data_IF_756517940865
#
_entry.id   IF_756517940865
#
_cell.length_a   1.000
_cell.length_b   1.000
_cell.length_c   1.000
_cell.angle_alpha   90.00
_cell.angle_beta   90.00
_cell.angle_gamma   90.00
#
_symmetry.space_group_name_H-M   'P 1'
#
loop_
_entity.id
_entity.type
_entity.pdbx_description
1 polymer ?
2 non-polymer ?
3 non-polymer ?
4 non-polymer ?
5 water ?
#
# COMPACT_ATOMS: atom_id res chain seq x y z
N UNK A 20 -12.60 7.17 -9.36
CA UNK A 20 -13.43 8.20 -8.66
C UNK A 20 -12.67 9.52 -8.35
N UNK A 21 -11.34 9.52 -8.29
CA UNK A 21 -10.59 10.77 -8.62
C UNK A 21 -9.93 11.53 -7.48
N UNK A 22 -10.19 11.11 -6.24
CA UNK A 22 -9.54 11.77 -5.09
C UNK A 22 -8.36 10.95 -4.55
N UNK A 23 -8.64 9.68 -4.23
CA UNK A 23 -7.63 8.74 -3.81
C UNK A 23 -6.89 8.17 -5.01
N UNK A 24 -5.73 7.59 -4.74
CA UNK A 24 -4.97 6.87 -5.79
C UNK A 24 -5.09 5.38 -5.50
N UNK A 25 -5.61 4.62 -6.46
CA UNK A 25 -6.05 3.24 -6.19
C UNK A 25 -5.26 2.22 -6.99
N UNK A 26 -5.04 1.07 -6.35
CA UNK A 26 -4.31 -0.05 -6.98
C UNK A 26 -5.08 -1.33 -6.70
N UNK A 27 -5.30 -2.11 -7.76
CA UNK A 27 -6.07 -3.36 -7.59
C UNK A 27 -5.13 -4.56 -7.46
N UNK A 28 -5.67 -5.67 -6.95
CA UNK A 28 -4.90 -6.90 -6.81
C UNK A 28 -3.64 -6.72 -5.93
N UNK A 29 -3.84 -6.07 -4.80
CA UNK A 29 -2.80 -5.86 -3.80
C UNK A 29 -3.11 -6.75 -2.60
N UNK A 30 -2.06 -7.27 -2.00
CA UNK A 30 -2.22 -8.17 -0.84
C UNK A 30 -1.71 -7.47 0.40
N UNK A 31 -2.45 -7.61 1.51
CA UNK A 31 -2.08 -6.99 2.79
C UNK A 31 -1.56 -8.06 3.77
N UNK A 32 -0.29 -7.91 4.17
CA UNK A 32 0.34 -8.88 5.08
C UNK A 32 0.17 -10.35 4.58
N UNK A 33 0.42 -10.56 3.29
CA UNK A 33 0.33 -11.90 2.67
C UNK A 33 -1.07 -12.51 2.79
N UNK A 34 -2.08 -11.65 2.75
CA UNK A 34 -3.49 -12.11 2.76
C UNK A 34 -3.76 -13.12 1.65
N UNK A 35 -4.65 -14.08 1.94
CA UNK A 35 -5.08 -15.00 0.89
C UNK A 35 -5.92 -14.26 -0.16
N UNK A 36 -6.86 -13.43 0.29
CA UNK A 36 -7.60 -12.55 -0.61
C UNK A 36 -6.70 -11.43 -1.12
N UNK A 37 -6.93 -11.00 -2.37
CA UNK A 37 -6.35 -9.72 -2.79
C UNK A 37 -7.41 -8.64 -2.59
N UNK A 38 -6.99 -7.37 -2.67
CA UNK A 38 -7.93 -6.30 -2.54
C UNK A 38 -7.50 -5.04 -3.21
N UNK A 39 -8.35 -4.02 -3.06
CA UNK A 39 -7.99 -2.69 -3.58
C UNK A 39 -7.29 -1.87 -2.51
N UNK A 40 -6.11 -1.32 -2.86
CA UNK A 40 -5.34 -0.43 -1.98
C UNK A 40 -5.60 1.01 -2.42
N UNK A 41 -5.93 1.86 -1.46
CA UNK A 41 -6.23 3.27 -1.76
C UNK A 41 -5.38 4.19 -0.91
N UNK A 42 -4.78 5.17 -1.59
CA UNK A 42 -3.98 6.20 -0.92
C UNK A 42 -4.83 7.48 -0.93
N UNK A 43 -5.22 7.95 0.26
CA UNK A 43 -6.04 9.14 0.39
C UNK A 43 -5.30 10.16 1.25
N UNK A 44 -5.74 11.41 1.22
CA UNK A 44 -5.11 12.41 2.10
C UNK A 44 -5.22 11.99 3.58
N UNK A 45 -6.30 11.28 3.90
CA UNK A 45 -6.57 10.89 5.29
C UNK A 45 -5.71 9.72 5.76
N UNK A 46 -5.04 9.03 4.84
CA UNK A 46 -4.32 7.81 5.20
C UNK A 46 -4.49 6.70 4.18
N UNK A 47 -4.26 5.46 4.59
CA UNK A 47 -4.32 4.33 3.63
C UNK A 47 -5.49 3.45 3.87
N UNK A 48 -5.98 2.83 2.80
CA UNK A 48 -7.01 1.84 3.00
C UNK A 48 -6.79 0.60 2.16
N UNK A 49 -7.34 -0.52 2.62
CA UNK A 49 -7.29 -1.75 1.81
C UNK A 49 -8.58 -2.52 2.04
N UNK A 50 -9.18 -3.05 0.97
CA UNK A 50 -10.42 -3.83 1.15
C UNK A 50 -10.42 -5.03 0.22
N UNK A 51 -10.74 -6.18 0.79
CA UNK A 51 -10.91 -7.42 0.04
C UNK A 51 -11.80 -7.18 -1.18
N UNK A 52 -11.34 -7.68 -2.33
CA UNK A 52 -12.10 -7.58 -3.57
C UNK A 52 -12.16 -8.96 -4.17
N UNK A 53 -13.37 -9.46 -4.40
CA UNK A 53 -13.54 -10.86 -4.76
C UNK A 53 -14.71 -11.03 -5.73
N UNK A 54 -15.26 -12.24 -5.79
CA UNK A 54 -16.44 -12.54 -6.63
C UNK A 54 -17.77 -12.59 -5.87
N UNK A 55 -18.88 -12.72 -6.61
CA UNK A 55 -20.21 -12.70 -6.02
C UNK A 55 -20.86 -11.33 -6.16
N UNK A 56 -20.04 -10.33 -6.50
CA UNK A 56 -20.50 -8.95 -6.69
C UNK A 56 -21.04 -8.32 -5.42
N UNK A 57 -22.34 -8.04 -5.39
CA UNK A 57 -22.95 -7.32 -4.26
C UNK A 57 -23.40 -8.19 -3.08
N UNK A 58 -23.12 -9.49 -3.14
CA UNK A 58 -23.20 -10.31 -1.94
C UNK A 58 -21.86 -10.17 -1.20
N UNK A 59 -20.84 -10.86 -1.71
CA UNK A 59 -19.56 -10.98 -1.01
C UNK A 59 -18.78 -9.66 -0.93
N UNK A 60 -18.69 -8.91 -2.03
CA UNK A 60 -17.98 -7.61 -1.99
C UNK A 60 -18.62 -6.53 -1.07
N UNK A 61 -19.94 -6.63 -0.86
CA UNK A 61 -20.75 -5.62 -0.15
C UNK A 61 -20.67 -5.74 1.37
N UNK A 62 -20.49 -6.97 1.84
CA UNK A 62 -20.32 -7.20 3.27
C UNK A 62 -18.89 -6.83 3.74
N UNK A 63 -17.95 -6.71 2.80
CA UNK A 63 -16.56 -6.53 3.17
C UNK A 63 -16.38 -5.14 3.81
N UNK A 64 -15.52 -5.08 4.83
CA UNK A 64 -15.13 -3.83 5.53
C UNK A 64 -13.68 -3.51 5.22
N UNK A 65 -13.32 -2.22 5.15
CA UNK A 65 -11.90 -1.89 4.86
C UNK A 65 -10.99 -1.89 6.08
N UNK A 66 -9.72 -2.18 5.83
CA UNK A 66 -8.65 -1.84 6.72
C UNK A 66 -8.32 -0.37 6.50
N UNK A 67 -8.29 0.41 7.59
CA UNK A 67 -8.02 1.85 7.45
C UNK A 67 -6.87 2.26 8.36
N UNK A 68 -5.86 2.87 7.78
CA UNK A 68 -4.72 3.33 8.57
C UNK A 68 -4.58 4.86 8.46
N UNK A 69 -4.89 5.58 9.54
CA UNK A 69 -4.86 7.04 9.50
C UNK A 69 -3.47 7.53 9.19
N UNK A 70 -3.38 8.66 8.49
CA UNK A 70 -2.09 9.19 8.10
C UNK A 70 -1.23 9.46 9.34
N UNK A 71 -1.86 9.80 10.46
CA UNK A 71 -1.11 10.10 11.68
C UNK A 71 -0.28 8.89 12.16
N UNK A 72 -0.67 7.68 11.75
CA UNK A 72 0.05 6.50 12.20
C UNK A 72 1.26 6.15 11.31
N UNK A 73 1.40 6.80 10.15
CA UNK A 73 2.53 6.53 9.25
C UNK A 73 3.82 7.10 9.81
N UNK A 74 4.88 6.32 9.77
CA UNK A 74 6.18 6.88 10.12
C UNK A 74 7.16 6.82 8.95
N UNK A 75 7.58 5.63 8.54
CA UNK A 75 8.48 5.48 7.38
C UNK A 75 7.86 4.52 6.36
N UNK A 76 8.31 4.61 5.11
CA UNK A 76 7.77 3.72 4.08
C UNK A 76 8.91 3.34 3.15
N UNK A 77 9.06 2.04 2.87
CA UNK A 77 10.06 1.63 1.89
C UNK A 77 9.42 0.82 0.80
N UNK A 78 9.97 0.96 -0.40
CA UNK A 78 9.59 0.18 -1.55
C UNK A 78 10.61 -0.95 -1.60
N UNK A 79 10.13 -2.19 -1.53
CA UNK A 79 11.08 -3.32 -1.47
C UNK A 79 10.56 -4.53 -2.23
N UNK A 80 11.13 -5.71 -1.97
CA UNK A 80 10.75 -6.92 -2.74
C UNK A 80 9.70 -7.68 -1.95
N UNK A 81 8.52 -7.82 -2.56
CA UNK A 81 7.48 -8.65 -1.98
C UNK A 81 7.60 -10.13 -2.34
N UNK A 82 6.59 -10.87 -1.85
CA UNK A 82 6.34 -12.24 -2.23
C UNK A 82 5.82 -12.21 -3.67
N UNK A 83 4.89 -11.27 -3.91
CA UNK A 83 4.42 -11.01 -5.26
C UNK A 83 4.95 -9.64 -5.66
N UNK A 84 5.86 -9.60 -6.65
CA UNK A 84 6.29 -8.31 -7.19
C UNK A 84 6.96 -7.44 -6.16
N UNK A 85 6.72 -6.14 -6.26
CA UNK A 85 7.31 -5.19 -5.34
C UNK A 85 6.33 -4.91 -4.19
N UNK A 86 6.88 -4.46 -3.07
CA UNK A 86 6.04 -4.17 -1.91
C UNK A 86 6.26 -2.78 -1.35
N UNK A 87 5.35 -2.40 -0.47
CA UNK A 87 5.64 -1.33 0.49
C UNK A 87 5.73 -2.00 1.85
N UNK A 88 6.80 -1.72 2.60
CA UNK A 88 6.81 -2.05 4.02
C UNK A 88 6.72 -0.76 4.77
N UNK A 89 5.65 -0.64 5.54
CA UNK A 89 5.24 0.61 6.14
C UNK A 89 5.35 0.51 7.65
N UNK A 90 6.20 1.32 8.26
CA UNK A 90 6.32 1.24 9.71
C UNK A 90 5.33 2.21 10.30
N UNK A 91 4.59 1.76 11.33
CA UNK A 91 3.52 2.55 11.90
C UNK A 91 3.87 2.87 13.36
N UNK A 92 3.18 3.85 13.93
CA UNK A 92 3.49 4.27 15.28
C UNK A 92 3.05 3.20 16.26
N UNK A 93 1.95 2.52 15.95
CA UNK A 93 1.33 1.65 16.94
C UNK A 93 0.96 0.25 16.45
N UNK A 94 1.22 -0.06 15.18
CA UNK A 94 0.75 -1.34 14.67
C UNK A 94 1.87 -2.15 13.99
N UNK A 95 3.11 -1.83 14.29
CA UNK A 95 4.21 -2.59 13.70
C UNK A 95 4.39 -2.25 12.23
N UNK A 96 5.01 -3.18 11.48
CA UNK A 96 5.27 -2.95 10.09
C UNK A 96 4.19 -3.67 9.30
N UNK A 97 3.53 -2.94 8.42
CA UNK A 97 2.49 -3.49 7.54
C UNK A 97 3.09 -3.66 6.15
N UNK A 98 2.73 -4.77 5.49
CA UNK A 98 3.21 -5.02 4.13
C UNK A 98 2.05 -4.98 3.12
N UNK A 99 2.26 -4.25 2.02
CA UNK A 99 1.38 -4.35 0.85
C UNK A 99 2.23 -4.85 -0.31
N UNK A 100 1.78 -5.90 -0.96
CA UNK A 100 2.52 -6.31 -2.16
C UNK A 100 1.66 -6.66 -3.36
N UNK A 101 2.33 -7.02 -4.46
CA UNK A 101 1.62 -7.17 -5.72
C UNK A 101 1.80 -5.98 -6.66
N UNK A 102 2.69 -5.04 -6.32
CA UNK A 102 2.96 -3.86 -7.20
C UNK A 102 3.88 -4.21 -8.34
N UNK A 103 3.73 -3.46 -9.44
CA UNK A 103 4.62 -3.55 -10.59
C UNK A 103 5.66 -2.44 -10.49
N UNK A 104 6.76 -2.60 -11.22
CA UNK A 104 7.85 -1.64 -11.16
C UNK A 104 7.32 -0.28 -11.56
N UNK A 105 6.38 -0.30 -12.50
CA UNK A 105 5.64 0.85 -12.99
C UNK A 105 4.93 1.68 -11.95
N UNK A 106 4.52 1.04 -10.86
CA UNK A 106 3.77 1.72 -9.78
C UNK A 106 4.57 2.69 -8.94
N UNK A 107 5.90 2.56 -8.97
CA UNK A 107 6.75 3.26 -8.01
C UNK A 107 6.61 4.76 -8.14
N UNK A 108 6.71 5.29 -9.36
CA UNK A 108 6.72 6.73 -9.48
C UNK A 108 5.50 7.43 -8.90
N UNK A 109 4.34 6.83 -9.15
CA UNK A 109 3.07 7.33 -8.64
C UNK A 109 3.06 7.27 -7.13
N UNK A 110 3.46 6.12 -6.58
CA UNK A 110 3.51 5.94 -5.14
C UNK A 110 4.43 6.96 -4.50
N UNK A 111 5.62 7.15 -5.08
CA UNK A 111 6.58 8.11 -4.51
C UNK A 111 5.95 9.49 -4.46
N UNK A 112 5.31 9.89 -5.55
CA UNK A 112 4.72 11.23 -5.62
C UNK A 112 3.57 11.41 -4.64
N UNK A 113 2.67 10.43 -4.57
CA UNK A 113 1.59 10.46 -3.60
C UNK A 113 2.06 10.52 -2.17
N UNK A 114 3.01 9.68 -1.77
CA UNK A 114 3.45 9.77 -0.37
C UNK A 114 4.13 11.09 -0.05
N UNK A 115 4.89 11.63 -0.99
CA UNK A 115 5.47 12.98 -0.79
C UNK A 115 4.40 14.06 -0.65
N UNK A 116 3.47 14.11 -1.61
CA UNK A 116 2.52 15.22 -1.61
C UNK A 116 1.51 15.11 -0.47
N UNK A 117 0.99 13.90 -0.26
CA UNK A 117 -0.10 13.74 0.72
C UNK A 117 0.40 13.72 2.15
N UNK A 118 1.59 13.17 2.37
CA UNK A 118 2.04 12.91 3.75
C UNK A 118 3.40 13.51 4.07
N UNK A 119 4.05 14.15 3.11
CA UNK A 119 5.47 14.51 3.25
C UNK A 119 6.35 13.34 3.73
N UNK A 120 6.11 12.16 3.19
CA UNK A 120 6.93 10.98 3.42
C UNK A 120 7.73 10.65 2.15
N UNK A 121 9.06 10.53 2.29
CA UNK A 121 9.91 10.12 1.17
C UNK A 121 10.02 8.57 1.19
N UNK A 122 9.52 7.90 0.15
CA UNK A 122 9.52 6.45 0.08
C UNK A 122 10.98 6.02 -0.13
N UNK A 123 11.47 5.14 0.72
CA UNK A 123 12.87 4.69 0.60
C UNK A 123 12.93 3.60 -0.46
N UNK A 124 13.91 3.68 -1.35
CA UNK A 124 14.12 2.65 -2.38
C UNK A 124 15.04 1.55 -1.90
N UNK A 125 14.46 0.39 -1.57
CA UNK A 125 15.23 -0.69 -0.97
C UNK A 125 14.85 -2.01 -1.60
N UNK A 126 14.73 -2.00 -2.92
CA UNK A 126 14.13 -3.17 -3.60
C UNK A 126 15.17 -4.08 -4.24
N UNK A 127 16.44 -3.69 -4.21
CA UNK A 127 17.50 -4.60 -4.62
C UNK A 127 18.78 -4.30 -3.85
N UNK A 128 19.70 -5.25 -3.88
CA UNK A 128 20.88 -5.16 -3.07
C UNK A 128 21.93 -4.18 -3.58
N UNK A 129 21.72 -3.63 -4.77
CA UNK A 129 22.67 -2.64 -5.29
C UNK A 129 22.28 -1.20 -4.93
N UNK A 130 21.15 -1.02 -4.27
CA UNK A 130 20.71 0.30 -3.81
C UNK A 130 21.80 0.94 -2.91
N UNK A 131 22.14 2.20 -3.19
CA UNK A 131 23.09 2.94 -2.38
C UNK A 131 24.54 2.77 -2.77
N UNK A 132 24.82 1.88 -3.72
CA UNK A 132 26.21 1.64 -4.15
C UNK A 132 26.95 2.85 -4.75
X LIG B 1 -8.03 11.93 -0.96
X LIG C 1 15.95 4.59 -9.98
X LIG C 1 16.54 5.32 -9.19
X LIG C 1 16.46 3.61 -10.52
X LIG D 1 -7.45 6.08 6.56
X LIG D 1 -7.41 6.93 5.45
X LIG D 1 -8.76 6.37 7.22
X LIG D 1 -9.53 7.25 6.41
X LIG D 1 -8.70 7.08 8.54
X LIG D 1 -10.04 6.91 8.95
#
# INVERSE_FOLDING_TARGET
>A
XGSSHHHHHHSSGRENLYFQGMSTDFDRIYLNQSKFSGRFRIADSGLGWKISTSGGSAANQARKPFLLPATELSTVQWSRGCRGYDLKINTKNQGVIQLDGFSQDDYNLIKNDFHRRFNIQVEQREHSLRGWNWGKTDLARNEXVFALNGKPTFEIPYARINNTNLTSKNEVGIEFNIQDEEYQPAGDEGS
>B hetero
1 CL CL
>C hetero
1 FMT C O1 O2
>D hetero
1 GOL C1 O1 C2 O2 C3 O3
#
